data_IF_191243838525
#
_entry.id   IF_191243838525
#
_cell.length_a   1.000
_cell.length_b   1.000
_cell.length_c   1.000
_cell.angle_alpha   90.00
_cell.angle_beta   90.00
_cell.angle_gamma   90.00
#
_symmetry.space_group_name_H-M   'P 1'
#
loop_
_entity.id
_entity.type
_entity.pdbx_description
1 polymer ?
#
# COMPACT_ATOMS: atom_id res chain seq x y z
N UNK A 1 5.07 -12.68 0.94
CA UNK A 1 6.07 -13.09 -0.38
C UNK A 1 7.34 -12.08 -0.81
N UNK A 2 8.62 -12.70 -0.90
CA UNK A 2 9.53 -11.33 -1.39
C UNK A 2 9.52 -11.23 -3.02
N UNK A 3 9.14 -12.04 -3.65
CA UNK A 3 9.12 -11.88 -4.89
C UNK A 3 8.13 -13.07 -5.65
N UNK A 4 7.16 -13.04 -6.79
CA UNK A 4 6.37 -13.55 -7.17
C UNK A 4 6.52 -14.68 -8.40
N UNK A 5 8.13 -14.60 -8.49
CA UNK A 5 8.79 -15.73 -9.19
C UNK A 5 10.27 -16.20 -9.18
N UNK A 6 11.05 -16.77 -9.55
CA UNK A 6 12.57 -16.29 -9.62
C UNK A 6 12.83 -15.61 -11.15
N UNK A 7 12.39 -15.32 -12.09
CA UNK A 7 11.94 -14.23 -13.04
C UNK A 7 11.71 -12.71 -12.46
N UNK A 8 11.30 -12.74 -11.52
CA UNK A 8 10.46 -11.38 -10.93
C UNK A 8 11.91 -10.29 -10.84
N UNK A 9 12.15 -9.22 -11.36
CA UNK A 9 12.92 -8.77 -11.81
C UNK A 9 13.16 -7.60 -10.31
N UNK A 10 11.74 -7.31 -9.99
CA UNK A 10 11.30 -6.21 -8.96
C UNK A 10 12.35 -6.06 -7.76
N UNK A 11 12.82 -4.95 -7.47
CA UNK A 11 13.45 -5.32 -6.10
C UNK A 11 12.80 -5.14 -4.74
N UNK A 12 11.44 -4.73 -4.97
CA UNK A 12 10.69 -4.97 -3.65
C UNK A 12 9.44 -5.96 -3.41
N UNK A 13 9.34 -6.42 -2.12
CA UNK A 13 8.40 -7.47 -2.03
C UNK A 13 6.86 -6.94 -2.86
N UNK A 14 6.16 -8.07 -2.92
CA UNK A 14 4.75 -8.13 -3.20
C UNK A 14 3.71 -6.77 -2.65
N UNK A 15 4.23 -7.21 -1.19
CA UNK A 15 3.77 -5.53 -0.19
C UNK A 15 4.00 -4.30 -0.15
N UNK A 16 5.42 -4.14 -0.77
CA UNK A 16 6.40 -3.11 -0.48
C UNK A 16 6.04 -2.43 -2.06
N UNK A 17 5.76 -3.32 -3.43
CA UNK A 17 5.37 -2.65 -4.86
C UNK A 17 3.91 -2.37 -4.29
N UNK A 18 2.84 -2.76 -3.71
CA UNK A 18 1.48 -2.09 -3.34
C UNK A 18 1.78 -1.32 -2.45
N UNK A 19 2.86 -0.64 -1.71
CA UNK A 19 2.96 0.37 0.09
C UNK A 19 3.01 1.38 -0.99
N UNK A 20 4.25 1.47 -1.72
CA UNK A 20 4.65 2.88 -2.17
C UNK A 20 4.43 3.80 -2.45
N UNK A 21 3.46 3.27 -4.43
CA UNK A 21 2.80 4.35 -4.64
C UNK A 21 1.34 4.91 -3.83
N UNK A 22 0.96 4.59 -2.79
CA UNK A 22 0.32 5.11 -2.06
C UNK A 22 0.67 6.04 -1.16
N UNK A 23 2.18 6.29 -0.49
CA UNK A 23 2.56 6.57 0.08
C UNK A 23 2.70 8.35 -0.27
N UNK A 24 2.14 8.36 -1.39
CA UNK A 24 2.47 9.99 -2.40
C UNK A 24 1.26 10.37 -2.20
N UNK A 25 0.34 9.74 -1.91
CA UNK A 25 -1.57 10.35 -2.14
C UNK A 25 -1.61 11.15 -1.16
N UNK A 26 -1.55 12.34 -1.20
CA UNK A 26 -1.91 13.63 -0.36
C UNK A 26 -3.62 13.52 0.17
N UNK A 27 -4.40 13.28 -0.55
CA UNK A 27 -5.59 12.76 -0.42
C UNK A 27 -6.12 11.54 -0.09
N UNK A 28 -5.54 10.39 0.59
CA UNK A 28 -5.52 8.89 0.89
C UNK A 28 -5.39 9.04 2.46
N UNK A 29 -6.77 8.52 3.41
CA UNK A 29 -6.33 8.16 4.92
C UNK A 29 -5.61 6.74 4.96
N UNK A 30 -4.69 7.07 5.91
CA UNK A 30 -3.71 5.24 6.21
C UNK A 30 -4.84 4.29 6.23
N UNK A 31 -6.60 4.59 6.37
CA UNK A 31 -7.62 3.66 6.76
C UNK A 31 -7.41 3.25 4.91
N UNK A 32 -7.89 3.87 4.00
CA UNK A 32 -7.73 3.91 2.80
C UNK A 32 -6.46 3.06 2.11
N UNK A 33 -5.70 3.85 2.74
CA UNK A 33 -4.17 3.23 2.24
C UNK A 33 -4.21 1.83 2.10
N UNK A 34 -4.25 1.33 3.67
CA UNK A 34 -4.15 0.35 4.41
C UNK A 34 -5.14 -1.00 3.65
N UNK A 35 -6.23 -0.66 3.27
CA UNK A 35 -6.65 -1.65 2.61
C UNK A 35 -6.83 -1.54 0.80
N UNK A 36 -6.20 -0.65 0.43
CA UNK A 36 -6.10 -0.72 -0.88
C UNK A 36 -4.70 -1.35 -0.87
N UNK A 37 -3.60 -1.33 -0.42
CA UNK A 37 -2.37 -2.44 -0.44
C UNK A 37 -3.14 -3.69 0.18
N UNK A 38 -3.97 -4.57 0.51
CA UNK A 38 -4.52 -5.55 0.74
C UNK A 38 -5.05 -5.86 -0.35
N UNK A 39 -6.12 -4.89 -0.98
CA UNK A 39 -6.46 -5.63 -2.35
C UNK A 39 -5.23 -5.84 -3.52
N UNK A 40 -4.06 -4.89 -3.29
CA UNK A 40 -3.05 -4.97 -4.54
C UNK A 40 -2.46 -6.22 -3.87
N UNK A 41 -2.07 -6.51 -2.69
CA UNK A 41 -1.33 -7.71 -2.68
C UNK A 41 -2.04 -8.78 -2.88
N UNK A 42 -3.26 -9.10 -2.70
CA UNK A 42 -4.21 -10.09 -2.93
C UNK A 42 -4.10 -10.54 -4.78
N UNK A 43 -4.49 -8.98 -5.42
CA UNK A 43 -4.22 -8.75 -6.68
C UNK A 43 -3.68 -9.97 -7.26
N UNK A 44 -2.13 -9.12 -6.86
CA UNK A 44 -0.97 -9.01 -7.67
C UNK A 44 -0.07 -10.81 -7.08
N UNK A 45 -0.29 -11.36 -5.71
CA UNK A 45 -0.01 -12.75 -5.72
C UNK A 45 -0.91 -13.89 -6.11
N UNK A 46 -2.17 -13.19 -6.50
CA UNK A 46 -3.12 -14.19 -7.26
C UNK A 46 -2.66 -14.85 -8.86
N UNK A 47 -1.86 -13.77 -9.35
CA UNK A 47 -1.21 -13.90 -10.91
C UNK A 47 -0.51 -15.36 -10.87
N UNK A 48 0.02 -15.78 -9.42
CA UNK A 48 1.06 -16.51 -9.38
C UNK A 48 0.41 -18.03 -8.45
N UNK A 49 -1.06 -17.56 -8.52
CA UNK A 49 -1.81 -18.71 -7.61
C UNK A 49 -1.32 -18.96 -6.09
N UNK A 50 -0.57 -17.67 -5.16
CA UNK A 50 -0.74 -17.60 -4.23
C UNK A 50 -1.91 -16.47 -3.45
N UNK A 51 -2.70 -16.77 -2.52
CA UNK A 51 -3.49 -15.93 -1.61
C UNK A 51 -2.74 -15.30 -0.57
N UNK A 52 -2.58 -14.05 -0.53
CA UNK A 52 -1.70 -13.12 0.43
C UNK A 52 -3.03 -12.48 0.92
N UNK A 53 -2.74 -12.12 2.44
CA UNK A 53 -4.10 -11.02 3.01
C UNK A 53 -2.94 -10.49 3.99
N UNK A 54 -2.56 -9.26 3.77
CA UNK A 54 -1.97 -8.81 4.95
C UNK A 54 -2.75 -8.01 6.20
N UNK A 55 -2.22 -8.23 7.30
CA UNK A 55 -3.11 -8.10 8.08
C UNK A 55 -2.72 -5.89 8.44
N UNK A 56 -3.96 -5.68 8.34
CA UNK A 56 -3.36 -3.99 9.15
C UNK A 56 -4.61 -3.95 10.53
N UNK A 57 -3.79 -3.31 11.41
CA UNK A 57 -4.41 -3.00 12.25
C UNK A 57 -4.15 -1.53 13.52
N UNK A 58 -5.23 -1.19 13.79
CA UNK A 58 -5.24 0.37 14.23
C UNK A 58 -6.17 0.40 15.32
N UNK A 59 -5.96 1.67 16.30
CA UNK A 59 -6.90 1.73 17.20
C UNK A 59 -6.93 3.50 17.46
N UNK A 60 -6.93 3.71 16.20
CA UNK A 60 -6.98 5.48 15.57
C UNK A 60 -8.48 6.05 15.56
N UNK A 61 -8.18 7.11 16.61
CA UNK A 61 -10.04 7.55 16.89
C UNK A 61 -10.28 8.43 15.73
N UNK A 62 -9.48 8.90 14.71
CA UNK A 62 -9.62 10.17 13.04
C UNK A 62 -8.58 9.70 12.08
N UNK A 63 -8.96 10.03 11.44
CA UNK A 63 -8.03 10.41 10.05
C UNK A 63 -6.88 10.37 10.20
N UNK A 64 -5.40 10.07 9.57
CA UNK A 64 -4.46 10.26 8.87
C UNK A 64 -3.86 10.68 8.14
N UNK A 65 -3.18 10.92 7.77
CA UNK A 65 -2.65 11.08 5.95
C UNK A 65 -1.20 11.01 6.13
N UNK A 66 -0.90 10.28 5.40
CA UNK A 66 0.78 10.00 5.34
C UNK A 66 1.52 10.95 4.23
N UNK A 67 1.12 10.76 3.22
CA UNK A 67 1.29 11.84 2.40
C UNK A 67 1.70 13.26 3.02
N UNK A 68 2.58 14.11 2.98
CA UNK A 68 2.70 15.21 3.51
C UNK A 68 1.62 16.21 1.85
N UNK A 69 0.61 17.04 2.81
CA UNK A 69 0.16 17.99 2.45
C UNK A 69 0.78 19.09 2.06
N UNK A 70 1.22 19.44 0.51
CA UNK A 70 1.66 20.74 0.41
C UNK A 70 0.62 21.52 0.61
N UNK A 71 0.39 22.57 1.84
CA UNK A 71 -0.46 23.42 2.45
C UNK A 71 -0.15 24.87 1.20
N UNK A 72 -1.23 24.95 -0.04
CA UNK A 72 -1.40 25.95 -0.78
C UNK A 72 -1.24 27.12 0.39
N UNK A 73 0.11 27.90 0.30
CA UNK A 73 0.90 29.11 1.36
C UNK A 73 -0.54 30.14 0.62
N UNK A 74 -1.81 29.95 0.90
CA UNK A 74 -2.72 31.51 0.41
C UNK A 74 -2.25 32.58 1.40
N UNK A 75 -1.42 33.53 -0.03
CA UNK A 75 -1.35 34.70 0.24
C UNK A 75 -2.21 35.94 0.24
#
# INVERSE_FOLDING_TARGET
MDRLSDGDADPNSVFTRALLPRLQDPNMTLHQLAKQVRRDVQNLASTVNHDQFPAYYDQMSGDLFLARTTASATK
#
